data_IF_822400923115
#
_entry.id   IF_822400923115
#
_cell.length_a   1.000
_cell.length_b   1.000
_cell.length_c   1.000
_cell.angle_alpha   90.00
_cell.angle_beta   90.00
_cell.angle_gamma   90.00
#
_symmetry.space_group_name_H-M   'P 1'
#
loop_
_entity.id
_entity.type
_entity.pdbx_description
1 polymer ?
#
# COMPACT_ATOMS: atom_id res chain seq x y z
N UNK A 1 -17.97 13.19 19.14
CA UNK A 1 -16.65 13.63 19.50
C UNK A 1 -15.48 12.56 19.98
N UNK A 2 -14.72 12.67 19.95
CA UNK A 2 -13.54 11.92 20.36
C UNK A 2 -12.45 12.59 21.36
N UNK A 3 -11.69 12.06 22.20
CA UNK A 3 -10.59 12.63 23.10
C UNK A 3 -9.34 11.79 22.97
N UNK A 4 -8.16 13.25 22.43
CA UNK A 4 -6.74 12.50 22.70
C UNK A 4 -6.21 13.42 23.93
N UNK A 5 -5.74 12.74 24.35
CA UNK A 5 -5.42 13.66 25.87
C UNK A 5 -6.18 14.29 26.04
N UNK A 6 -6.13 15.46 26.56
CA UNK A 6 -6.56 16.79 26.74
C UNK A 6 -7.41 17.22 25.59
N UNK A 7 -7.61 17.00 24.24
CA UNK A 7 -8.05 17.37 23.18
C UNK A 7 -9.10 16.75 22.77
N UNK A 8 -10.14 17.79 22.39
CA UNK A 8 -11.39 17.17 21.71
C UNK A 8 -11.54 17.25 20.30
N UNK A 9 -12.03 16.25 19.78
CA UNK A 9 -12.38 16.43 18.21
C UNK A 9 -13.44 16.34 18.03
N UNK A 10 -13.95 17.08 16.61
CA UNK A 10 -15.39 16.51 17.00
C UNK A 10 -15.32 16.36 15.47
N UNK A 11 -16.63 15.91 14.46
CA UNK A 11 -17.13 15.20 13.60
C UNK A 11 -18.14 15.93 12.67
N UNK A 12 -18.38 16.72 12.17
CA UNK A 12 -20.07 17.15 11.39
C UNK A 12 -20.66 15.41 11.08
N UNK A 13 -21.94 15.05 10.74
CA UNK A 13 -22.37 14.82 9.85
C UNK A 13 -22.20 14.25 8.69
N UNK A 14 -21.60 12.88 8.47
CA UNK A 14 -20.99 12.39 7.36
C UNK A 14 -19.27 13.14 6.43
N UNK A 15 -19.05 13.46 8.00
CA UNK A 15 -17.52 13.72 7.69
C UNK A 15 -16.33 12.75 7.44
N UNK A 16 -15.86 12.90 5.93
CA UNK A 16 -15.21 12.03 5.42
C UNK A 16 -13.53 11.94 6.30
N UNK A 17 -13.27 10.92 7.10
CA UNK A 17 -12.04 10.49 7.51
C UNK A 17 -11.02 9.61 6.60
N UNK A 18 -9.81 10.72 6.47
CA UNK A 18 -9.24 10.00 5.81
C UNK A 18 -8.10 8.43 6.68
N UNK A 19 -8.26 7.29 6.45
CA UNK A 19 -7.84 6.02 6.70
C UNK A 19 -6.71 5.40 5.50
N UNK A 20 -6.23 4.62 6.21
CA UNK A 20 -5.25 3.71 5.37
C UNK A 20 -6.05 2.94 4.54
N UNK A 21 -5.29 3.32 2.87
CA UNK A 21 -5.32 2.48 1.83
C UNK A 21 -5.26 1.22 1.59
N UNK A 22 -5.27 -0.18 1.46
CA UNK A 22 -4.95 -1.17 1.07
C UNK A 22 -4.65 -1.29 -0.24
N UNK A 23 -4.09 -0.37 -0.63
CA UNK A 23 -4.01 -0.91 -2.35
C UNK A 23 -3.07 -1.66 -2.72
N UNK A 24 -4.05 -2.39 -4.05
CA UNK A 24 -3.34 -3.51 -4.55
C UNK A 24 -2.50 -3.43 -6.18
N UNK A 25 -1.70 -3.94 -6.04
CA UNK A 25 -0.87 -4.06 -7.49
C UNK A 25 -1.02 -5.00 -8.42
N UNK A 26 -0.98 -4.39 -9.85
CA UNK A 26 -0.08 -5.26 -10.69
C UNK A 26 0.81 -5.94 -10.84
N UNK A 27 1.08 -6.74 -11.30
CA UNK A 27 2.52 -7.41 -12.06
C UNK A 27 3.17 -6.07 -12.47
N UNK A 28 1.95 -5.60 -13.96
CA UNK A 28 2.70 -4.39 -14.31
C UNK A 28 3.47 -3.52 -12.89
N UNK A 29 2.53 -2.92 -12.53
CA UNK A 29 2.99 -1.44 -11.41
C UNK A 29 3.67 -1.92 -10.69
N UNK A 30 4.36 -3.15 -10.30
CA UNK A 30 5.94 -3.81 -9.87
C UNK A 30 6.62 -3.47 -10.56
N UNK A 31 6.54 -3.86 -11.41
CA UNK A 31 7.76 -3.71 -12.66
C UNK A 31 8.03 -2.73 -12.91
N UNK A 32 7.14 -1.80 -13.09
CA UNK A 32 7.13 -0.06 -13.19
C UNK A 32 7.62 0.53 -11.51
N UNK A 33 7.31 0.77 -11.52
CA UNK A 33 7.60 0.92 -9.54
C UNK A 33 9.33 0.26 -9.49
N UNK A 34 9.70 -0.97 -9.65
CA UNK A 34 11.34 -1.07 -9.81
C UNK A 34 12.21 -0.58 -10.14
N UNK A 35 11.92 -0.33 -12.11
CA UNK A 35 12.69 0.83 -12.99
C UNK A 35 12.23 1.71 -12.56
N UNK A 36 11.52 2.41 -12.27
CA UNK A 36 11.53 3.94 -11.98
C UNK A 36 12.20 4.22 -10.53
N UNK A 37 12.08 2.90 -9.72
CA UNK A 37 13.21 3.39 -8.34
C UNK A 37 14.64 2.99 -8.61
N UNK A 38 14.79 2.80 -9.96
CA UNK A 38 16.36 2.35 -10.42
C UNK A 38 16.91 1.04 -9.97
N UNK A 39 16.24 0.38 -9.45
CA UNK A 39 16.14 -1.42 -9.07
C UNK A 39 15.51 -2.30 -10.25
N UNK A 40 16.15 -3.14 -10.82
CA UNK A 40 15.49 -4.23 -11.55
C UNK A 40 15.29 -5.45 -10.44
N UNK A 41 13.90 -5.76 -11.75
CA UNK A 41 13.11 -6.93 -10.87
C UNK A 41 14.00 -8.47 -11.21
N UNK A 42 14.40 -9.51 -10.19
CA UNK A 42 14.87 -10.51 -10.34
C UNK A 42 14.00 -11.51 -10.46
N UNK A 43 12.93 -11.72 -9.30
CA UNK A 43 12.44 -12.74 -9.18
C UNK A 43 11.36 -12.75 -8.63
N UNK A 44 10.34 -13.25 -8.50
CA UNK A 44 8.51 -13.41 -8.20
C UNK A 44 8.25 -14.69 -7.69
N UNK A 45 8.09 -14.72 -6.34
CA UNK A 45 7.53 -15.82 -5.53
C UNK A 45 5.93 -15.67 -5.45
N UNK A 46 5.34 -16.43 -5.73
CA UNK A 46 3.65 -16.47 -5.46
C UNK A 46 3.38 -17.87 -4.49
N UNK A 47 2.00 -17.58 -3.87
CA UNK A 47 1.05 -18.88 -3.30
C UNK A 47 0.74 -19.13 -4.52
N UNK A 48 0.04 -20.78 -4.21
CA UNK A 48 -0.36 -21.13 -4.40
C UNK A 48 -1.52 -21.28 -6.07
N UNK A 49 -2.16 -19.59 -5.44
CA UNK A 49 -3.55 -19.80 -6.57
C UNK A 49 -3.30 -17.58 -6.90
N UNK A 50 -1.89 -17.77 -7.14
CA UNK A 50 -1.27 -16.28 -7.38
C UNK A 50 -2.23 -15.29 -7.33
N UNK A 51 -2.48 -15.00 -6.05
CA UNK A 51 -3.14 -13.73 -5.62
C UNK A 51 -2.17 -13.32 -4.69
N UNK A 52 -1.01 -13.79 -4.34
CA UNK A 52 -0.16 -12.66 -3.27
C UNK A 52 1.39 -12.93 -4.18
N UNK A 53 2.39 -11.71 -4.26
CA UNK A 53 3.67 -11.83 -4.69
C UNK A 53 4.44 -11.13 -3.86
N UNK A 54 5.21 -11.74 -3.77
CA UNK A 54 6.72 -11.24 -3.26
C UNK A 54 7.61 -11.12 -4.05
N UNK A 55 8.02 -9.89 -4.21
CA UNK A 55 8.97 -9.22 -5.91
C UNK A 55 10.21 -8.58 -5.35
N UNK A 56 11.39 -10.16 -5.37
CA UNK A 56 12.72 -9.27 -4.96
C UNK A 56 13.77 -8.18 -6.51
N UNK A 57 14.06 -7.28 -5.31
CA UNK A 57 14.55 -6.26 -6.23
C UNK A 57 16.38 -6.07 -6.08
N UNK A 58 17.23 -5.47 -6.93
CA UNK A 58 17.99 -5.30 -7.22
C UNK A 58 18.66 -3.73 -7.80
N UNK A 59 19.58 -3.41 -6.97
CA UNK A 59 20.31 -2.23 -7.14
C UNK A 59 21.41 -2.53 -8.22
#
# INVERSE_FOLDING_TARGET
>A
EFTIEDRVFNFEEHELIDMEISQKFSEKDITEMAENAGFTLKTEIRDSKNWFVDSIWQA
#
